data_IF_446816902678
#
_entry.id   IF_446816902678
#
_cell.length_a   1.000
_cell.length_b   1.000
_cell.length_c   1.000
_cell.angle_alpha   90.00
_cell.angle_beta   90.00
_cell.angle_gamma   90.00
#
_symmetry.space_group_name_H-M   'P 1'
#
loop_
_entity.id
_entity.type
_entity.pdbx_description
1 polymer ?
#
# COMPACT_ATOMS: atom_id res chain seq x y z
N UNK A 1 -10.27 -15.05 4.04
CA UNK A 1 -8.95 -15.12 4.59
C UNK A 1 -8.61 -13.37 4.61
N UNK A 2 -8.39 -13.46 6.44
CA UNK A 2 -8.39 -11.51 6.68
C UNK A 2 -6.89 -11.03 6.49
N UNK A 3 -6.85 -9.64 5.52
CA UNK A 3 -5.26 -9.53 5.02
C UNK A 3 -4.32 -9.21 6.06
N UNK A 4 -4.52 -9.36 7.45
CA UNK A 4 -3.93 -9.37 8.65
C UNK A 4 -3.26 -10.30 8.75
N UNK A 5 -4.20 -11.96 8.33
CA UNK A 5 -3.67 -13.33 8.94
C UNK A 5 -2.92 -13.41 7.41
N UNK A 6 -3.23 -13.16 6.40
CA UNK A 6 -2.39 -13.55 4.90
C UNK A 6 -0.73 -12.53 5.64
N UNK A 7 -0.78 -11.10 5.93
CA UNK A 7 0.64 -10.79 6.00
C UNK A 7 1.43 -11.59 6.83
N UNK A 8 0.87 -12.30 7.69
CA UNK A 8 1.70 -13.12 8.54
C UNK A 8 2.40 -14.54 7.92
N UNK A 9 0.96 -15.13 7.31
CA UNK A 9 1.33 -16.01 6.42
C UNK A 9 2.50 -16.46 5.48
N UNK A 10 2.28 -15.32 4.89
CA UNK A 10 3.28 -15.19 4.24
C UNK A 10 4.62 -14.41 4.55
N UNK A 11 5.07 -14.38 5.54
CA UNK A 11 6.25 -13.71 6.05
C UNK A 11 6.75 -12.60 6.34
N UNK A 12 5.54 -11.69 5.72
CA UNK A 12 5.68 -10.57 5.15
C UNK A 12 6.24 -9.28 6.64
N UNK A 13 5.36 -9.74 8.28
CA UNK A 13 5.54 -9.19 9.28
C UNK A 13 7.24 -9.17 9.96
N UNK A 14 7.95 -10.38 9.36
CA UNK A 14 9.09 -10.36 9.63
C UNK A 14 9.72 -10.22 8.88
N UNK A 15 9.49 -10.05 7.83
CA UNK A 15 10.78 -9.66 6.61
C UNK A 15 10.69 -7.87 6.70
N UNK A 16 9.46 -7.51 6.95
CA UNK A 16 9.81 -6.09 7.00
C UNK A 16 9.58 -5.03 8.30
N UNK A 17 9.89 -5.94 9.94
CA UNK A 17 10.22 -5.74 11.34
C UNK A 17 11.06 -4.46 11.55
N UNK A 18 12.26 -4.69 10.34
CA UNK A 18 12.99 -3.33 10.55
C UNK A 18 12.55 -1.98 9.77
N UNK A 19 11.73 -2.10 8.94
CA UNK A 19 11.50 -0.58 7.76
C UNK A 19 9.77 -0.59 8.28
N UNK A 20 9.72 0.55 8.27
CA UNK A 20 8.54 1.75 8.20
C UNK A 20 7.56 0.90 7.17
N UNK A 21 6.95 0.47 7.89
CA UNK A 21 5.62 0.07 6.70
C UNK A 21 4.17 0.55 6.71
N UNK A 22 3.64 1.44 6.15
CA UNK A 22 2.26 2.05 5.87
C UNK A 22 1.30 1.39 5.52
N UNK A 23 0.17 1.10 6.13
CA UNK A 23 -0.66 0.53 5.61
C UNK A 23 -2.37 0.76 6.18
N UNK A 24 -3.44 0.01 5.58
CA UNK A 24 -4.90 0.39 5.72
C UNK A 24 -5.13 -0.07 7.48
N UNK A 25 -5.88 0.39 7.54
CA UNK A 25 -6.99 0.06 8.95
C UNK A 25 -7.47 -1.72 9.27
N UNK A 26 -6.95 -2.65 8.03
CA UNK A 26 -7.09 -3.89 8.24
C UNK A 26 -5.85 -4.84 8.76
N UNK A 27 -4.56 -3.68 8.66
CA UNK A 27 -3.59 -4.31 9.36
C UNK A 27 -3.11 -4.07 10.93
N UNK A 28 -3.97 -3.39 11.39
CA UNK A 28 -4.08 -2.68 12.70
C UNK A 28 -3.54 -4.33 13.69
N UNK A 29 -2.92 -3.91 14.52
CA UNK A 29 -2.32 -4.90 15.66
C UNK A 29 -1.03 -5.62 14.73
N UNK A 30 0.00 -4.77 13.90
CA UNK A 30 0.97 -5.29 13.11
C UNK A 30 1.75 -4.22 13.70
N UNK A 31 3.09 -3.92 13.14
CA UNK A 31 4.01 -3.05 13.10
C UNK A 31 4.08 -1.88 12.46
N UNK A 32 2.92 -2.49 11.06
CA UNK A 32 2.58 -1.34 9.88
C UNK A 32 1.72 -0.15 10.94
N UNK A 33 2.24 1.47 10.20
CA UNK A 33 1.89 2.66 10.50
C UNK A 33 0.82 2.47 9.71
N UNK A 34 -0.61 2.37 10.50
CA UNK A 34 -2.33 2.50 9.87
C UNK A 34 -2.98 3.77 10.39
N UNK A 35 -4.02 4.40 9.55
CA UNK A 35 -4.60 5.21 10.40
C UNK A 35 -5.59 5.15 11.36
N UNK A 36 -5.28 5.59 12.51
CA UNK A 36 -6.49 5.58 13.39
C UNK A 36 -8.11 5.74 13.03
N UNK A 37 -8.58 4.44 13.44
CA UNK A 37 -9.88 4.40 13.17
C UNK A 37 -10.97 5.19 14.23
N UNK A 38 -12.25 5.41 14.04
CA UNK A 38 -12.90 6.30 15.08
C UNK A 38 -13.26 5.45 16.02
N UNK A 39 -12.89 5.86 17.61
CA UNK A 39 -13.03 5.46 18.86
C UNK A 39 -15.01 5.04 18.94
N UNK A 40 -15.29 4.35 19.54
CA UNK A 40 -16.44 3.63 19.54
C UNK A 40 -17.06 5.01 20.54
N UNK A 41 -18.61 5.58 19.84
CA UNK A 41 -19.02 6.33 21.08
C UNK A 41 -18.16 8.05 20.73
N UNK A 42 -17.09 8.36 20.30
CA UNK A 42 -15.95 9.34 20.12
C UNK A 42 -15.69 9.72 18.30
N UNK A 43 -15.42 10.91 18.67
CA UNK A 43 -14.27 11.46 17.31
C UNK A 43 -12.65 11.86 17.14
N UNK A 44 -12.22 11.70 16.16
CA UNK A 44 -10.95 11.54 15.63
C UNK A 44 -10.56 12.84 16.20
N UNK A 45 -9.50 13.39 16.97
CA UNK A 45 -9.21 14.33 17.09
C UNK A 45 -8.40 15.19 15.97
N UNK A 46 -8.07 16.61 15.81
CA UNK A 46 -7.73 16.79 14.58
C UNK A 46 -6.16 16.78 14.52
N UNK A 47 -5.46 16.38 14.91
CA UNK A 47 -4.26 15.53 15.33
C UNK A 47 -4.53 14.27 14.62
N UNK A 48 -5.83 13.42 15.18
CA UNK A 48 -5.66 11.90 14.55
C UNK A 48 -6.19 12.67 12.80
N UNK A 49 -6.99 13.21 12.71
CA UNK A 49 -7.10 13.60 11.05
C UNK A 49 -6.35 14.45 10.30
N UNK A 50 -5.90 15.21 10.69
CA UNK A 50 -4.21 15.56 10.05
C UNK A 50 -3.67 14.36 9.95
N UNK A 51 -3.03 13.27 10.62
CA UNK A 51 -2.20 12.35 10.21
C UNK A 51 -2.71 11.25 9.30
N UNK A 52 -3.84 10.93 9.64
CA UNK A 52 -5.03 10.28 8.44
C UNK A 52 -5.08 10.74 7.03
N UNK A 53 -5.44 11.83 6.89
CA UNK A 53 -4.83 12.88 6.03
C UNK A 53 -3.47 12.16 5.10
N UNK A 54 -2.40 12.47 5.72
CA UNK A 54 -1.27 12.37 5.05
C UNK A 54 -1.22 10.70 4.87
N UNK A 55 -1.23 9.70 5.71
CA UNK A 55 -1.44 8.31 5.02
C UNK A 55 -2.08 8.20 4.40
N UNK A 56 -3.07 8.97 4.19
CA UNK A 56 -4.04 8.91 3.21
C UNK A 56 -3.48 8.75 1.50
N UNK A 57 -2.93 10.09 1.69
CA UNK A 57 -2.60 10.66 0.59
C UNK A 57 -2.11 9.91 -0.05
N UNK A 58 -0.63 9.24 0.87
CA UNK A 58 0.21 8.87 0.21
C UNK A 58 -0.53 7.10 -0.16
N UNK A 59 -0.96 6.31 0.34
CA UNK A 59 -1.43 5.04 0.02
C UNK A 59 -2.25 5.20 -1.12
N UNK A 60 -2.89 6.57 -1.58
CA UNK A 60 -3.36 6.62 -2.57
C UNK A 60 -2.78 6.88 -4.17
N UNK A 61 -1.67 7.27 -3.86
CA UNK A 61 -0.64 7.43 -4.80
C UNK A 61 0.01 5.87 -5.07
N UNK A 62 0.22 5.22 -4.20
CA UNK A 62 0.36 3.62 -4.34
C UNK A 62 -0.57 2.92 -4.93
N UNK A 63 -1.69 2.93 -4.43
CA UNK A 63 -3.30 2.17 -5.03
C UNK A 63 -3.59 2.86 -6.10
N UNK A 64 -2.88 3.85 -6.99
CA UNK A 64 -3.47 4.28 -8.26
C UNK A 64 -2.30 3.22 -9.19
N UNK A 65 -0.56 3.30 -8.14
CA UNK A 65 -0.01 2.69 -9.13
C UNK A 65 -0.19 1.09 -9.57
N UNK A 66 -0.53 0.58 -8.31
CA UNK A 66 -0.79 -0.91 -8.52
C UNK A 66 -2.40 -0.98 -9.59
N UNK A 67 -3.25 -0.19 -9.38
CA UNK A 67 -4.46 -0.36 -10.27
C UNK A 67 -3.67 0.14 -11.80
N UNK A 68 -3.01 0.74 -12.45
CA UNK A 68 -2.38 0.98 -13.34
C UNK A 68 -1.63 -0.28 -13.55
N UNK A 69 -1.20 -0.98 -12.95
CA UNK A 69 -0.54 -2.85 -13.30
C UNK A 69 -1.31 -3.57 -13.40
N UNK A 70 -2.58 -3.37 -12.50
CA UNK A 70 -3.56 -4.00 -12.91
C UNK A 70 -4.82 -3.77 -14.09
N UNK A 71 -4.71 -2.88 -14.73
CA UNK A 71 -5.72 -2.27 -15.58
C UNK A 71 -4.95 -2.66 -16.67
N UNK A 72 -3.43 -2.49 -16.69
CA UNK A 72 -3.01 -2.75 -17.90
C UNK A 72 -2.60 -4.55 -18.06
N UNK A 73 -3.13 -5.36 -16.90
CA UNK A 73 -2.78 -6.89 -17.23
C UNK A 73 -1.99 -7.08 -17.18
N UNK A 74 -0.83 -6.05 -16.95
CA UNK A 74 0.72 -6.61 -16.53
C UNK A 74 0.66 -7.74 -15.11
N UNK A 75 -0.14 -7.52 -14.39
CA UNK A 75 -0.54 -8.79 -13.02
C UNK A 75 -1.91 -9.79 -13.32
N UNK A 76 -2.52 -8.70 -13.82
CA UNK A 76 -4.08 -9.45 -13.88
C UNK A 76 -4.34 -10.78 -15.13
N UNK A 77 -3.46 -11.31 -16.19
CA UNK A 77 -3.60 -12.28 -16.89
C UNK A 77 -2.24 -13.23 -17.23
N UNK A 78 -1.74 -12.49 -16.42
CA UNK A 78 -0.46 -12.80 -16.44
C UNK A 78 1.08 -12.34 -17.16
N UNK A 79 2.00 -11.93 -16.99
CA UNK A 79 3.17 -11.12 -17.85
C UNK A 79 3.35 -12.20 -19.06
N UNK A 80 3.11 -11.36 -20.22
CA UNK A 80 3.23 -11.82 -21.62
C UNK A 80 4.38 -11.43 -22.32
N UNK A 81 5.41 -10.63 -21.10
CA UNK A 81 6.93 -10.52 -21.64
C UNK A 81 7.76 -11.14 -21.03
N UNK A 82 9.15 -11.00 -21.60
CA UNK A 82 10.06 -11.94 -20.74
C UNK A 82 10.32 -11.77 -19.15
N UNK A 83 10.16 -12.74 -18.47
CA UNK A 83 9.93 -12.72 -17.15
C UNK A 83 10.52 -11.43 -16.37
N UNK A 84 12.20 -11.53 -16.94
CA UNK A 84 13.34 -10.59 -16.60
C UNK A 84 13.05 -9.34 -16.62
N UNK A 85 12.08 -8.97 -17.37
CA UNK A 85 11.89 -7.41 -17.31
C UNK A 85 11.03 -6.89 -16.74
N UNK A 86 10.19 -7.53 -15.90
CA UNK A 86 8.39 -7.53 -14.96
C UNK A 86 8.98 -6.67 -13.45
N UNK A 87 10.47 -6.79 -13.19
CA UNK A 87 10.60 -5.56 -12.51
C UNK A 87 10.98 -4.61 -13.21
N UNK A 88 11.37 -4.01 -13.98
CA UNK A 88 11.44 -2.44 -14.79
C UNK A 88 10.43 -2.31 -15.10
N UNK A 89 9.12 -3.13 -15.72
CA UNK A 89 7.91 -2.49 -16.18
C UNK A 89 7.35 -2.35 -14.66
N UNK A 90 7.32 -2.97 -14.27
CA UNK A 90 6.93 -2.68 -12.29
C UNK A 90 7.50 -1.06 -12.20
N UNK A 91 8.63 -1.21 -11.55
CA UNK A 91 9.36 0.43 -11.69
C UNK A 91 9.40 1.53 -12.69
N UNK A 92 9.21 1.45 -13.62
CA UNK A 92 8.39 1.83 -14.80
C UNK A 92 7.35 2.73 -14.63
N UNK A 93 6.19 1.61 -14.47
CA UNK A 93 4.73 2.47 -13.92
C UNK A 93 4.97 3.58 -12.77
N UNK A 94 5.37 2.41 -11.57
CA UNK A 94 5.21 3.45 -10.61
C UNK A 94 5.83 4.63 -10.45
N UNK A 95 6.83 5.25 -11.39
CA UNK A 95 7.94 6.06 -11.73
C UNK A 95 6.91 7.02 -12.05
N UNK A 96 6.42 6.35 -13.35
CA UNK A 96 5.26 7.31 -14.44
C UNK A 96 4.04 7.86 -13.38
N UNK A 97 3.64 6.88 -12.41
CA UNK A 97 2.89 7.77 -11.44
C UNK A 97 3.25 8.97 -11.24
N UNK A 98 4.32 8.40 -9.97
CA UNK A 98 4.97 9.47 -8.98
C UNK A 98 5.18 10.90 -9.47
N UNK A 99 5.65 10.75 -11.15
CA UNK A 99 6.05 11.79 -11.81
C UNK A 99 4.68 12.58 -12.38
N UNK A 100 3.58 11.90 -12.79
CA UNK A 100 2.41 12.70 -12.56
C UNK A 100 1.99 13.02 -11.44
N UNK A 101 2.53 12.92 -10.09
CA UNK A 101 2.17 13.59 -8.86
C UNK A 101 3.00 14.75 -8.67
N UNK A 102 3.30 14.79 -9.23
CA UNK A 102 4.97 15.78 -8.58
C UNK A 102 5.55 15.41 -7.41
N UNK A 103 5.96 14.11 -7.46
CA UNK A 103 6.71 13.27 -6.22
C UNK A 103 7.98 13.05 -7.15
#
# INVERSE_FOLDING_TARGET
>A
MHDRKSFTECGWEDLLADVPVIADPAYQGTHAITPRKKPKGGELSIGDKANNRVISSLRSAVERCIAHVKNWKILATGFRGRLAELPNVIRIVTALEFYRLGW
#
